data_IF_595137184309
#
_entry.id   IF_595137184309
#
_cell.length_a   1.000
_cell.length_b   1.000
_cell.length_c   1.000
_cell.angle_alpha   90.00
_cell.angle_beta   90.00
_cell.angle_gamma   90.00
#
_symmetry.space_group_name_H-M   'P 1'
#
loop_
_entity.id
_entity.type
_entity.pdbx_description
1 polymer ?
#
# COMPACT_ATOMS: atom_id res chain seq x y z
N UNK A 1 2.77 -3.03 17.89
CA UNK A 1 3.63 -2.94 16.80
C UNK A 1 3.21 -1.60 16.22
N UNK A 2 3.99 -1.07 15.31
CA UNK A 2 3.76 0.61 14.35
C UNK A 2 4.84 -0.13 13.12
N UNK A 3 3.45 0.12 12.30
CA UNK A 3 3.56 -0.18 10.82
C UNK A 3 3.35 1.07 10.09
N UNK A 4 4.17 1.13 8.80
CA UNK A 4 4.64 2.28 7.60
C UNK A 4 4.14 1.20 6.47
N UNK A 5 3.45 2.21 5.51
CA UNK A 5 3.48 1.82 4.26
C UNK A 5 3.53 3.14 3.59
N UNK A 6 4.54 3.26 2.77
CA UNK A 6 4.62 4.31 1.91
C UNK A 6 4.94 4.24 0.28
N UNK A 7 3.97 4.93 -1.05
CA UNK A 7 4.63 4.45 -1.94
C UNK A 7 5.38 5.66 -2.14
N UNK A 8 6.95 5.28 -2.62
CA UNK A 8 7.80 6.42 -2.56
C UNK A 8 8.31 6.65 -3.87
N UNK A 9 7.25 6.33 -5.26
CA UNK A 9 7.64 6.89 -6.63
C UNK A 9 9.04 6.90 -6.96
N UNK A 10 10.03 5.98 -6.51
CA UNK A 10 11.25 5.68 -7.05
C UNK A 10 12.18 6.08 -5.68
N UNK A 11 12.80 4.97 -5.12
CA UNK A 11 13.59 4.78 -4.03
C UNK A 11 14.79 5.49 -3.94
N UNK A 12 15.43 5.83 -5.05
CA UNK A 12 16.73 6.29 -5.25
C UNK A 12 16.71 7.99 -5.29
N UNK A 13 15.26 8.47 -6.34
CA UNK A 13 15.26 10.04 -5.68
C UNK A 13 14.35 10.13 -4.34
N UNK A 14 13.86 9.39 -3.90
CA UNK A 14 13.61 10.04 -2.40
C UNK A 14 14.73 10.18 -1.51
N UNK A 15 15.63 9.18 -1.65
CA UNK A 15 16.82 9.00 -1.01
C UNK A 15 17.67 10.34 -0.59
N UNK A 16 17.56 10.86 -1.98
CA UNK A 16 18.07 12.46 -2.37
C UNK A 16 16.93 13.29 -1.57
N UNK A 17 15.52 13.14 -0.91
CA UNK A 17 14.89 14.31 0.09
C UNK A 17 14.67 13.65 1.40
N UNK A 18 15.80 13.05 1.47
CA UNK A 18 15.51 12.74 3.42
C UNK A 18 14.49 11.62 3.96
N UNK A 19 15.26 10.93 2.87
CA UNK A 19 14.27 9.40 3.05
C UNK A 19 14.46 8.84 4.17
N UNK A 20 16.08 8.31 4.34
CA UNK A 20 16.63 8.13 5.48
C UNK A 20 16.30 8.51 6.81
N UNK A 21 16.49 10.06 7.03
CA UNK A 21 16.05 10.65 8.38
C UNK A 21 14.71 10.13 8.80
N UNK A 22 13.37 10.37 7.50
CA UNK A 22 11.95 10.10 7.96
C UNK A 22 12.41 8.68 8.20
N UNK A 23 12.89 7.41 7.32
CA UNK A 23 12.82 6.61 8.02
C UNK A 23 12.70 5.87 9.60
N UNK A 24 13.97 6.77 9.77
CA UNK A 24 14.66 7.00 11.55
C UNK A 24 13.67 7.48 12.62
N UNK A 25 13.10 8.90 11.89
CA UNK A 25 12.35 9.64 12.43
C UNK A 25 10.75 8.60 12.71
N UNK A 26 10.43 7.54 12.18
CA UNK A 26 9.06 6.96 12.38
C UNK A 26 9.28 5.98 12.91
N UNK A 27 10.41 5.47 13.17
CA UNK A 27 10.72 4.23 14.27
C UNK A 27 9.51 2.86 14.03
N UNK A 28 9.91 2.70 12.80
CA UNK A 28 8.30 1.39 12.64
C UNK A 28 9.08 0.18 12.90
N UNK A 29 8.20 -0.55 13.31
CA UNK A 29 8.40 -2.17 13.33
C UNK A 29 8.27 -2.91 11.95
N UNK A 30 7.84 -2.35 10.92
CA UNK A 30 7.65 -2.13 9.54
C UNK A 30 7.21 -1.41 9.47
N UNK A 31 8.23 -1.24 8.12
CA UNK A 31 8.27 -0.12 7.21
C UNK A 31 7.82 -0.85 5.53
N UNK A 32 7.02 -0.59 5.10
CA UNK A 32 6.84 -0.98 3.49
C UNK A 32 6.60 0.18 2.38
N UNK A 33 7.46 -0.77 1.61
CA UNK A 33 7.18 0.61 0.36
C UNK A 33 6.86 0.12 -0.74
N UNK A 34 6.33 1.05 -1.65
CA UNK A 34 5.76 0.68 -3.17
C UNK A 34 6.57 1.59 -3.94
N UNK A 35 6.46 1.48 -5.65
CA UNK A 35 6.92 2.20 -6.50
C UNK A 35 8.39 1.80 -6.11
N UNK A 36 9.49 1.14 -5.68
CA UNK A 36 10.53 1.51 -5.28
C UNK A 36 11.86 1.70 -6.93
N UNK A 37 11.08 1.53 -7.92
CA UNK A 37 11.67 1.27 -9.10
C UNK A 37 12.97 1.20 -9.13
N UNK A 38 13.08 -0.03 -8.76
CA UNK A 38 14.84 -0.40 -8.42
C UNK A 38 14.61 -2.08 -8.83
N UNK A 39 16.76 -1.96 -9.01
CA UNK A 39 16.61 -3.57 -9.81
C UNK A 39 17.64 -4.03 -8.56
N UNK A 40 17.80 -5.38 -8.38
CA UNK A 40 18.80 -5.47 -7.13
C UNK A 40 20.40 -4.92 -7.61
N UNK A 41 20.98 -4.44 -6.39
CA UNK A 41 22.04 -3.99 -6.57
C UNK A 41 22.77 -2.51 -7.09
N UNK A 42 21.05 -1.71 -7.29
CA UNK A 42 21.43 -0.33 -7.49
C UNK A 42 21.39 0.80 -6.63
N UNK A 43 21.06 -0.06 -5.37
CA UNK A 43 21.68 0.95 -3.97
C UNK A 43 21.64 -0.28 -2.55
N UNK A 44 22.31 0.10 -2.28
CA UNK A 44 22.38 -0.51 -0.92
C UNK A 44 21.55 0.37 0.38
N UNK A 45 21.14 0.16 0.87
CA UNK A 45 20.04 1.04 1.66
C UNK A 45 19.73 0.00 2.83
N UNK A 46 20.86 0.34 3.82
CA UNK A 46 20.15 -1.11 5.38
C UNK A 46 20.44 0.09 6.05
N UNK A 47 19.45 -0.73 7.16
CA UNK A 47 19.47 0.32 8.39
C UNK A 47 19.65 -0.53 9.55
N UNK A 48 20.32 -0.27 10.49
CA UNK A 48 20.67 -1.08 12.03
C UNK A 48 19.42 -1.72 12.57
N UNK A 49 19.44 -2.58 13.15
CA UNK A 49 18.17 -3.80 13.20
C UNK A 49 17.06 -4.07 12.59
N UNK A 50 16.90 -3.60 11.17
CA UNK A 50 16.23 -4.35 10.32
C UNK A 50 16.75 -4.93 9.46
N UNK A 51 15.85 -6.05 9.28
CA UNK A 51 15.96 -7.10 7.64
C UNK A 51 15.18 -6.27 6.77
N UNK A 52 15.49 -6.35 5.18
CA UNK A 52 14.39 -6.17 3.99
C UNK A 52 14.49 -7.21 3.04
N UNK A 53 13.25 -7.04 2.57
CA UNK A 53 12.85 -8.37 1.68
C UNK A 53 12.26 -7.17 0.39
N UNK A 54 12.83 -7.49 -0.87
CA UNK A 54 12.35 -6.88 -1.95
C UNK A 54 12.47 -7.78 -2.85
N UNK A 55 10.92 -7.04 -3.79
CA UNK A 55 10.18 -7.79 -4.75
C UNK A 55 10.81 -6.92 -6.41
N UNK A 56 11.71 -7.11 -7.16
CA UNK A 56 11.97 -6.41 -8.28
C UNK A 56 10.96 -6.62 -9.33
N UNK A 57 10.60 -5.66 -9.89
CA UNK A 57 9.70 -6.09 -11.38
C UNK A 57 10.73 -6.22 -12.59
N UNK A 58 10.44 -7.21 -13.33
CA UNK A 58 11.70 -7.46 -14.70
C UNK A 58 11.75 -6.26 -15.41
N UNK A 59 10.97 -5.12 -15.88
CA UNK A 59 10.69 -4.03 -16.60
C UNK A 59 11.59 -3.22 -15.38
N UNK A 60 12.66 -2.23 -15.76
CA UNK A 60 13.57 -1.92 -15.27
C UNK A 60 13.11 -0.45 -14.68
N UNK A 61 13.05 0.56 -13.94
CA UNK A 61 12.91 1.26 -13.40
C UNK A 61 11.01 2.28 -13.07
N UNK A 62 10.87 0.29 -13.06
CA UNK A 62 8.78 0.11 -13.10
C UNK A 62 8.95 -0.68 -11.64
N UNK A 63 7.79 -0.09 -10.71
CA UNK A 63 6.88 -0.51 -9.73
C UNK A 63 8.14 -1.34 -8.90
N UNK A 64 7.94 -2.05 -8.11
CA UNK A 64 8.50 -3.02 -7.07
C UNK A 64 8.12 -2.64 -5.56
N UNK A 65 8.42 -3.40 -4.82
CA UNK A 65 7.78 -3.58 -3.30
C UNK A 65 8.91 -3.86 -2.69
N UNK A 66 8.85 -3.45 -1.30
CA UNK A 66 10.02 -4.13 -0.37
C UNK A 66 9.50 -3.93 0.94
N UNK A 67 9.75 -4.87 2.07
CA UNK A 67 9.74 -4.36 3.40
C UNK A 67 10.88 -4.62 4.53
N UNK A 68 11.05 -3.30 4.69
CA UNK A 68 11.84 -3.65 6.04
C UNK A 68 11.25 -3.63 7.58
N UNK A 69 11.63 -4.69 8.89
CA UNK A 69 11.59 -5.07 9.58
C UNK A 69 12.12 -5.57 10.85
N UNK A 70 12.08 -5.05 11.76
CA UNK A 70 12.48 -5.27 13.45
C UNK A 70 12.23 -6.98 13.81
N UNK A 71 11.54 -7.58 12.85
CA UNK A 71 11.00 -8.70 13.16
C UNK A 71 11.65 -10.11 12.24
N UNK A 72 12.26 -11.00 12.80
CA UNK A 72 12.36 -11.89 11.41
C UNK A 72 11.12 -12.73 11.33
N UNK A 73 11.07 -12.90 10.25
CA UNK A 73 9.86 -13.65 9.64
C UNK A 73 9.89 -15.02 9.62
N UNK A 74 8.94 -16.11 10.05
CA UNK A 74 8.98 -17.26 9.21
C UNK A 74 9.32 -17.75 8.49
N UNK A 75 8.37 -17.23 7.08
CA UNK A 75 8.67 -17.01 5.77
C UNK A 75 8.16 -16.42 4.77
N UNK A 76 8.82 -15.85 4.13
CA UNK A 76 8.31 -15.01 2.39
C UNK A 76 8.18 -15.26 1.26
N UNK A 77 7.47 -15.05 1.04
CA UNK A 77 7.08 -15.23 -0.61
C UNK A 77 6.67 -13.79 -0.90
N UNK A 78 7.26 -14.05 -2.57
CA UNK A 78 7.08 -12.93 -3.44
C UNK A 78 6.07 -13.05 -4.39
N UNK A 79 5.41 -12.27 -4.97
CA UNK A 79 4.23 -12.26 -5.69
C UNK A 79 2.93 -13.07 -4.66
N UNK A 80 2.02 -13.70 -5.52
CA UNK A 80 0.64 -14.40 -5.37
C UNK A 80 0.61 -15.88 -5.97
N UNK A 81 2.26 -15.97 -6.14
CA UNK A 81 2.00 -17.27 -6.88
C UNK A 81 1.04 -18.19 -8.61
N UNK A 82 0.77 -16.71 -9.10
CA UNK A 82 0.53 -16.48 -10.77
C UNK A 82 1.66 -15.84 -11.40
N UNK A 83 1.95 -16.95 -12.53
CA UNK A 83 2.93 -16.27 -13.19
C UNK A 83 2.46 -14.92 -13.73
N UNK A 84 1.43 -14.50 -14.50
CA UNK A 84 0.51 -13.75 -15.32
C UNK A 84 0.25 -12.46 -14.27
N UNK A 85 0.42 -12.69 -13.34
CA UNK A 85 0.60 -11.65 -11.86
C UNK A 85 2.21 -11.22 -11.61
N UNK A 86 3.04 -12.01 -11.48
CA UNK A 86 4.18 -12.02 -10.51
C UNK A 86 5.91 -10.98 -10.95
N UNK A 87 5.52 -10.81 -12.92
CA UNK A 87 6.54 -9.82 -13.35
C UNK A 87 7.09 -8.95 -12.85
N UNK A 88 6.07 -8.21 -11.94
CA UNK A 88 5.98 -6.57 -12.08
C UNK A 88 6.24 -6.36 -10.53
N UNK A 89 7.24 -6.93 -9.82
CA UNK A 89 7.47 -6.89 -8.36
C UNK A 89 6.18 -6.27 -7.16
N UNK A 90 5.20 -6.41 -7.52
CA UNK A 90 3.68 -5.86 -6.68
C UNK A 90 3.70 -6.44 -5.20
N UNK A 91 3.99 -7.79 -4.78
CA UNK A 91 3.67 -7.96 -3.72
C UNK A 91 4.68 -8.76 -3.01
N UNK A 92 4.43 -8.75 -2.03
CA UNK A 92 5.60 -9.04 -0.37
C UNK A 92 4.85 -9.58 0.39
N UNK A 93 5.02 -10.92 0.63
CA UNK A 93 4.23 -11.22 2.28
C UNK A 93 5.09 -11.89 3.42
N UNK A 94 5.23 -11.41 4.43
CA UNK A 94 5.81 -11.95 5.40
C UNK A 94 5.14 -12.70 7.02
N UNK A 95 5.54 -13.66 6.78
CA UNK A 95 4.55 -14.72 7.83
C UNK A 95 5.33 -14.45 9.25
N UNK A 96 4.41 -14.13 9.98
CA UNK A 96 5.33 -14.03 11.40
C UNK A 96 4.01 -14.93 12.06
N UNK A 97 4.31 -15.29 13.50
CA UNK A 97 3.58 -16.29 14.29
C UNK A 97 2.12 -15.63 14.11
N UNK A 98 1.59 -14.54 14.77
CA UNK A 98 0.31 -13.90 14.73
C UNK A 98 -0.40 -13.64 13.62
N UNK A 99 0.32 -13.06 12.67
CA UNK A 99 -0.23 -12.78 11.13
C UNK A 99 0.61 -12.48 9.90
N UNK A 100 0.10 -12.58 8.87
CA UNK A 100 1.07 -12.31 7.91
C UNK A 100 0.66 -10.75 7.43
N UNK A 101 1.66 -9.96 6.78
CA UNK A 101 2.00 -8.93 6.48
C UNK A 101 2.65 -9.01 5.09
N UNK A 102 1.28 -8.31 4.73
CA UNK A 102 0.97 -8.34 2.94
C UNK A 102 1.60 -6.68 2.47
N UNK A 103 2.38 -6.43 1.76
CA UNK A 103 2.19 -4.93 0.87
C UNK A 103 2.29 -5.27 -0.45
N UNK A 104 1.37 -4.27 -0.89
CA UNK A 104 1.38 -4.72 -2.11
C UNK A 104 1.07 -3.33 -3.04
N UNK A 105 1.79 -3.23 -4.45
CA UNK A 105 1.40 -1.95 -5.04
C UNK A 105 0.37 -2.41 -6.16
N UNK A 106 -0.79 -2.09 -6.30
CA UNK A 106 -2.23 -2.58 -7.49
C UNK A 106 -1.53 -1.92 -8.27
N UNK A 107 -2.30 -2.70 -9.69
CA UNK A 107 -1.89 -2.15 -10.88
C UNK A 107 -2.90 -0.99 -10.92
N UNK A 108 -2.52 0.29 -11.82
CA UNK A 108 -3.03 1.36 -12.29
C UNK A 108 -3.99 1.13 -13.36
N UNK A 109 -5.08 1.32 -13.41
CA UNK A 109 -5.95 0.77 -14.85
C UNK A 109 -5.57 2.12 -16.11
N UNK A 110 -4.32 3.20 -15.56
CA UNK A 110 -3.93 3.86 -16.58
C UNK A 110 -5.32 4.75 -17.33
N UNK A 111 -4.74 5.80 -17.99
CA UNK A 111 -5.07 6.48 -19.25
C UNK A 111 -6.38 6.22 -19.82
N UNK A 112 -7.53 6.57 -20.45
CA UNK A 112 -8.33 5.78 -20.79
C UNK A 112 -8.93 4.21 -20.40
N UNK A 113 -8.33 3.88 -19.42
CA UNK A 113 -8.91 2.95 -18.56
C UNK A 113 -8.38 1.71 -19.21
N UNK A 114 -7.56 1.82 -19.88
CA UNK A 114 -6.63 0.86 -21.24
C UNK A 114 -6.02 -0.40 -20.00
N UNK A 115 -5.80 -0.50 -18.78
CA UNK A 115 -5.85 -1.73 -17.95
C UNK A 115 -6.79 -1.96 -17.36
N UNK A 116 -7.71 -1.39 -17.47
CA UNK A 116 -9.14 -1.73 -16.13
C UNK A 116 -9.26 -3.68 -16.16
N UNK A 117 -9.75 -3.89 -17.30
CA UNK A 117 -10.19 -5.49 -17.89
C UNK A 117 -8.69 -5.97 -16.89
N UNK A 118 -7.57 -5.86 -17.22
CA UNK A 118 -6.64 -6.45 -16.50
C UNK A 118 -6.52 -6.34 -15.17
N UNK A 119 -6.55 -5.15 -14.54
CA UNK A 119 -6.74 -4.68 -13.16
C UNK A 119 -8.22 -5.86 -12.49
N UNK A 120 -8.64 -6.09 -13.00
CA UNK A 120 -10.30 -6.54 -12.34
C UNK A 120 -9.70 -8.22 -12.06
N UNK A 121 -9.26 -8.63 -13.24
CA UNK A 121 -8.54 -10.10 -13.08
C UNK A 121 -7.85 -10.02 -11.94
N UNK A 122 -6.56 -8.88 -11.65
CA UNK A 122 -5.46 -9.23 -10.62
C UNK A 122 -6.20 -8.52 -9.37
N UNK A 123 -7.22 -7.85 -9.10
CA UNK A 123 -8.09 -8.36 -8.06
C UNK A 123 -8.74 -9.47 -7.94
N UNK A 124 -9.29 -10.17 -8.68
CA UNK A 124 -9.70 -11.43 -8.28
C UNK A 124 -9.37 -12.08 -7.68
N UNK A 125 -7.91 -11.74 -8.19
CA UNK A 125 -6.92 -12.76 -7.77
C UNK A 125 -5.93 -12.72 -6.84
N UNK A 126 -5.78 -11.34 -6.46
CA UNK A 126 -5.27 -10.89 -5.31
C UNK A 126 -6.18 -11.14 -3.84
N UNK A 127 -7.50 -10.92 -4.15
CA UNK A 127 -8.20 -11.33 -3.16
C UNK A 127 -8.44 -12.58 -2.92
N UNK A 128 -8.62 -13.91 -3.77
CA UNK A 128 -8.62 -15.03 -3.38
C UNK A 128 -7.21 -15.34 -2.69
N UNK A 129 -6.31 -14.77 -3.23
CA UNK A 129 -5.06 -15.09 -2.23
C UNK A 129 -4.66 -14.64 -1.24
N UNK A 130 -5.67 -13.02 -0.68
CA UNK A 130 -5.72 -12.79 0.85
C UNK A 130 -6.46 -13.89 1.68
N UNK A 131 -7.50 -14.08 1.09
CA UNK A 131 -8.69 -15.02 1.75
C UNK A 131 -7.83 -16.62 2.03
N UNK A 132 -6.80 -16.72 1.07
CA UNK A 132 -6.43 -18.13 1.22
C UNK A 132 -5.15 -18.17 2.67
N UNK A 133 -4.85 -16.83 2.84
CA UNK A 133 -4.04 -16.24 3.80
C UNK A 133 -4.85 -16.12 5.32
N UNK A 134 -6.05 -15.88 4.98
CA UNK A 134 -6.63 -14.82 6.00
C UNK A 134 -7.53 -16.71 7.08
N UNK A 135 -7.33 -17.63 5.52
CA UNK A 135 -7.84 -18.65 6.49
C UNK A 135 -6.78 -19.62 7.39
N UNK A 136 -5.96 -18.95 7.32
CA UNK A 136 -4.51 -19.64 8.47
C UNK A 136 -4.36 -18.81 8.90
N UNK A 137 -3.85 -17.13 9.06
CA UNK A 137 -4.22 -16.99 10.36
C UNK A 137 -4.19 -15.38 9.97
N UNK A 138 -4.54 -14.22 10.84
CA UNK A 138 -4.52 -12.85 10.06
C UNK A 138 -3.95 -12.21 9.13
N UNK A 139 -4.53 -11.42 8.52
CA UNK A 139 -3.73 -10.46 7.53
C UNK A 139 -4.05 -8.96 8.03
N UNK A 140 -2.64 -8.45 7.97
CA UNK A 140 -2.16 -7.05 7.79
C UNK A 140 -1.65 -6.86 6.57
N UNK A 141 -2.60 -5.97 5.47
CA UNK A 141 -2.49 -6.11 4.27
C UNK A 141 -2.15 -4.08 4.30
N UNK A 142 -1.31 -3.74 3.51
CA UNK A 142 -1.02 -2.45 3.17
C UNK A 142 -0.45 -1.97 1.70
N UNK A 143 -0.46 -0.77 1.31
CA UNK A 143 0.19 -0.44 -0.05
C UNK A 143 -0.91 0.71 -0.10
N UNK A 144 -0.48 1.30 -1.73
CA UNK A 144 -1.13 2.09 -3.02
C UNK A 144 -2.22 0.74 -3.19
N UNK A 145 -3.37 0.86 -2.95
CA UNK A 145 -4.35 0.29 -3.59
C UNK A 145 -4.85 0.87 -4.89
N UNK A 146 -4.03 2.08 -5.02
CA UNK A 146 -5.04 2.60 -6.61
C UNK A 146 -6.61 2.51 -6.51
N UNK A 147 -7.28 2.89 -5.61
CA UNK A 147 -8.90 3.36 -5.52
C UNK A 147 -8.66 4.13 -4.61
N UNK A 148 -10.07 5.32 -4.57
CA UNK A 148 -10.37 6.00 -3.56
C UNK A 148 -12.10 5.24 -3.43
N UNK A 149 -12.23 4.56 -2.29
CA UNK A 149 -13.34 3.59 -1.95
C UNK A 149 -14.60 4.34 -2.28
N UNK A 150 -14.53 5.58 -1.37
CA UNK A 150 -15.92 6.44 -1.32
C UNK A 150 -15.68 7.87 -1.75
N UNK A 151 -16.97 8.71 -1.81
CA UNK A 151 -16.69 10.11 -2.30
C UNK A 151 -15.98 11.02 -1.23
N UNK A 152 -16.12 10.32 -0.08
CA UNK A 152 -15.39 11.28 1.16
C UNK A 152 -14.07 11.23 0.91
N UNK A 153 -12.79 10.37 -0.04
CA UNK A 153 -11.86 9.94 -0.47
C UNK A 153 -11.14 10.11 -1.38
N UNK A 154 -11.71 11.11 -2.35
CA UNK A 154 -11.63 12.32 -2.75
C UNK A 154 -11.82 13.80 -3.20
N UNK A 155 -11.37 14.80 -3.81
CA UNK A 155 -11.64 16.09 -3.57
C UNK A 155 -13.05 16.14 -4.59
N UNK A 156 -13.08 15.50 -5.72
CA UNK A 156 -13.77 15.85 -7.10
C UNK A 156 -14.05 14.57 -7.52
N UNK A 157 -15.14 14.08 -6.78
CA UNK A 157 -15.61 12.46 -6.99
C UNK A 157 -16.09 12.41 -8.51
N UNK A 158 -17.28 13.91 -8.25
CA UNK A 158 -18.62 13.39 -9.30
C UNK A 158 -17.58 13.78 -10.59
N UNK A 159 -16.46 14.42 -11.03
CA UNK A 159 -15.78 14.33 -12.12
C UNK A 159 -14.59 13.31 -12.49
N UNK A 160 -14.57 12.64 -11.46
CA UNK A 160 -13.25 10.82 -11.42
C UNK A 160 -13.88 9.95 -11.57
N UNK A 161 -15.61 9.61 -11.58
CA UNK A 161 -16.13 8.59 -12.05
C UNK A 161 -15.56 7.31 -13.43
N UNK A 162 -15.03 7.98 -14.42
CA UNK A 162 -14.58 7.31 -15.45
C UNK A 162 -13.01 7.37 -15.21
N UNK A 163 -12.42 7.90 -14.32
CA UNK A 163 -10.89 8.01 -14.33
C UNK A 163 -10.56 6.82 -13.68
N UNK A 164 -8.80 6.30 -13.97
CA UNK A 164 -8.46 5.13 -13.25
C UNK A 164 -8.48 5.67 -11.53
N UNK A 165 -8.99 4.84 -10.94
CA UNK A 165 -8.86 5.04 -9.46
C UNK A 165 -9.91 5.38 -8.62
N UNK A 166 -10.98 5.91 -9.45
CA UNK A 166 -12.35 6.04 -9.02
C UNK A 166 -13.97 5.46 -10.20
N UNK A 167 -13.33 3.97 -11.03
CA UNK A 167 -14.63 3.85 -11.61
C UNK A 167 -14.99 2.81 -10.77
N UNK A 168 -16.21 2.88 -11.13
CA UNK A 168 -17.51 1.88 -10.21
C UNK A 168 -16.71 0.58 -9.82
N UNK A 169 -16.13 -0.38 -11.06
CA UNK A 169 -15.34 -1.32 -10.94
C UNK A 169 -14.11 -1.61 -9.99
N UNK A 170 -13.60 -0.30 -9.83
CA UNK A 170 -11.98 -0.78 -8.77
C UNK A 170 -12.81 -0.30 -7.47
N UNK A 171 -13.86 0.56 -7.53
CA UNK A 171 -14.48 0.77 -5.97
C UNK A 171 -15.23 -0.55 -5.18
N UNK A 172 -15.96 -1.33 -6.47
CA UNK A 172 -16.34 -2.30 -6.07
C UNK A 172 -15.70 -3.34 -5.62
N UNK A 173 -14.31 -3.51 -6.32
CA UNK A 173 -13.75 -4.30 -5.65
C UNK A 173 -12.93 -4.42 -4.42
N UNK A 174 -12.70 -3.12 -3.96
CA UNK A 174 -12.84 -2.64 -2.46
C UNK A 174 -13.39 -2.74 -1.72
N UNK A 175 -15.01 -2.48 -1.87
CA UNK A 175 -16.16 -3.11 -1.41
C UNK A 175 -16.43 -4.81 -0.82
N UNK A 176 -15.67 -5.04 -2.05
CA UNK A 176 -16.44 -6.42 -2.04
C UNK A 176 -14.60 -7.50 -0.95
N UNK A 177 -13.53 -6.93 -1.32
CA UNK A 177 -12.62 -6.87 -0.12
C UNK A 177 -12.80 -6.90 1.28
N UNK A 178 -13.35 -5.53 1.56
CA UNK A 178 -13.80 -5.33 2.90
C UNK A 178 -15.15 -6.50 3.30
N UNK A 179 -16.07 -6.21 2.56
CA UNK A 179 -17.27 -7.81 3.15
C UNK A 179 -16.78 -8.77 3.12
N UNK A 180 -15.36 -9.39 2.68
CA UNK A 180 -14.79 -10.58 2.83
C UNK A 180 -14.28 -10.70 4.12
N UNK A 181 -14.26 -9.65 5.05
CA UNK A 181 -13.46 -9.91 6.82
C UNK A 181 -12.15 -8.90 6.97
N UNK A 182 -12.21 -7.98 5.95
CA UNK A 182 -10.97 -6.88 6.00
C UNK A 182 -11.98 -5.30 6.49
N UNK A 183 -11.13 -4.83 7.45
CA UNK A 183 -11.17 -3.52 7.83
C UNK A 183 -10.90 -3.17 7.43
N UNK A 184 -11.05 -1.41 7.02
CA UNK A 184 -10.50 -0.49 6.40
C UNK A 184 -10.14 0.64 7.50
N UNK A 185 -9.15 0.53 8.13
CA UNK A 185 -9.00 1.24 9.32
C UNK A 185 -9.03 2.44 9.86
N UNK A 186 -8.47 3.05 8.69
CA UNK A 186 -8.47 4.33 9.01
C UNK A 186 -9.75 5.27 8.74
N UNK A 187 -10.55 4.48 7.63
CA UNK A 187 -11.91 4.91 7.74
C UNK A 187 -12.88 3.85 9.16
N UNK A 188 -12.27 2.94 9.78
CA UNK A 188 -13.39 2.45 10.73
C UNK A 188 -12.94 3.33 12.05
N UNK A 189 -11.87 3.86 12.22
CA UNK A 189 -11.57 5.08 12.95
C UNK A 189 -11.93 6.45 12.93
N UNK A 190 -11.68 6.78 12.24
CA UNK A 190 -12.00 8.09 11.37
C UNK A 190 -13.02 8.13 10.26
N UNK A 191 -14.67 7.78 10.39
CA UNK A 191 -15.71 7.32 9.73
C UNK A 191 -15.92 8.98 8.92
N UNK A 192 -15.77 9.83 9.49
CA UNK A 192 -16.18 11.21 8.85
C UNK A 192 -14.98 12.20 8.07
N UNK A 193 -13.75 11.80 8.42
CA UNK A 193 -12.52 12.34 8.63
C UNK A 193 -11.84 12.27 7.17
N UNK A 194 -11.74 13.61 6.77
CA UNK A 194 -11.59 13.88 4.91
C UNK A 194 -10.03 14.34 5.05
N UNK A 195 -9.74 13.12 4.60
CA UNK A 195 -7.65 13.16 4.77
C UNK A 195 -7.34 12.44 3.57
N UNK A 196 -6.45 12.46 2.72
CA UNK A 196 -6.03 12.37 1.72
C UNK A 196 -4.14 11.71 2.11
N UNK A 197 -3.78 10.90 0.93
CA UNK A 197 -2.63 10.14 0.94
C UNK A 197 -1.60 10.66 -0.14
N UNK A 198 -2.41 11.03 -1.85
CA UNK A 198 -2.03 11.50 -2.80
C UNK A 198 -2.22 12.72 -3.47
N UNK A 199 -1.99 13.33 -3.86
CA UNK A 199 -1.85 14.29 -4.77
C UNK A 199 -1.22 14.89 -6.18
N UNK A 200 -1.96 14.59 -7.31
CA UNK A 200 -1.20 15.03 -8.39
C UNK A 200 -0.19 16.04 -7.75
N UNK A 201 1.11 15.97 -9.18
CA UNK A 201 2.18 16.76 -9.32
C UNK A 201 1.85 18.28 -9.95
N UNK A 202 0.48 18.14 -11.31
CA UNK A 202 0.07 18.82 -11.68
C UNK A 202 -0.77 20.04 -10.79
N UNK A 203 -1.06 20.96 -11.28
CA UNK A 203 -1.67 22.08 -11.04
C UNK A 203 -1.85 22.40 -9.19
N UNK A 204 -0.20 22.17 -8.63
CA UNK A 204 -0.49 22.84 -7.43
C UNK A 204 -1.28 21.72 -6.25
N UNK A 205 -1.45 20.33 -6.65
CA UNK A 205 -2.69 19.70 -6.10
C UNK A 205 -2.66 19.71 -4.86
N UNK A 206 -1.35 19.38 -4.20
CA UNK A 206 -1.38 19.13 -2.66
C UNK A 206 -1.44 20.64 -1.80
N UNK A 207 -1.03 21.85 -2.59
CA UNK A 207 -1.13 23.24 -1.85
C UNK A 207 -2.92 23.42 -1.73
N UNK A 208 -3.44 22.85 -2.77
CA UNK A 208 -5.01 23.29 -3.17
C UNK A 208 -5.54 22.35 -1.91
N UNK A 209 -4.84 20.81 -1.61
CA UNK A 209 -5.22 19.78 -1.11
C UNK A 209 -6.36 19.03 -1.95
N UNK A 210 -6.27 18.86 -3.32
CA UNK A 210 -7.02 18.46 -4.16
C UNK A 210 -6.63 17.18 -3.83
N UNK A 211 -6.92 16.07 -3.43
CA UNK A 211 -6.38 14.64 -3.13
C UNK A 211 -6.97 13.04 -3.26
N UNK A 212 -6.06 12.35 -2.94
CA UNK A 212 -6.95 10.91 -2.86
C UNK A 212 -6.54 9.94 -1.81
N UNK A 213 -7.37 9.45 -1.24
CA UNK A 213 -7.10 8.33 -0.47
C UNK A 213 -6.97 7.13 -1.22
N UNK A 214 -6.03 6.60 -1.53
CA UNK A 214 -5.80 5.74 -1.99
C UNK A 214 -4.64 4.56 -1.25
N UNK A 215 -3.90 5.01 -0.73
CA UNK A 215 -2.78 4.08 0.15
C UNK A 215 -3.58 3.75 1.63
N UNK A 216 -3.53 2.38 1.70
CA UNK A 216 -4.27 1.52 2.72
C UNK A 216 -3.71 1.08 3.80
N UNK A 217 -3.84 0.86 4.87
CA UNK A 217 -3.81 -0.33 5.50
C UNK A 217 -5.49 -0.77 5.90
N UNK A 218 -5.24 -2.37 5.86
CA UNK A 218 -6.75 -3.42 5.97
C UNK A 218 -6.26 -4.33 6.58
N UNK A 219 -6.70 -4.84 7.70
CA UNK A 219 -6.82 -5.76 8.36
C UNK A 219 -7.61 -7.32 8.64
N UNK A 220 -7.57 -8.41 8.62
CA UNK A 220 -8.60 -8.93 8.89
C UNK A 220 -9.66 -8.47 10.12
N UNK A 221 -10.67 -9.14 9.87
CA UNK A 221 -11.50 -8.53 11.17
C UNK A 221 -11.23 -9.08 12.67
N UNK A 222 -11.10 -9.78 12.92
CA UNK A 222 -9.89 -10.81 13.91
C UNK A 222 -9.25 -9.79 14.61
N UNK A 223 -8.59 -8.81 14.03
CA UNK A 223 -7.30 -7.96 13.99
C UNK A 223 -8.22 -6.80 14.89
N UNK A 224 -9.29 -6.84 14.92
CA UNK A 224 -10.11 -5.55 15.07
C UNK A 224 -9.84 -4.75 16.72
N UNK A 225 -9.77 -5.87 17.75
CA UNK A 225 -9.77 -5.34 18.84
C UNK A 225 -8.30 -4.95 19.51
N UNK A 226 -7.52 -5.23 18.54
CA UNK A 226 -5.94 -5.18 18.63
C UNK A 226 -5.22 -3.61 17.76
N UNK A 227 -6.31 -3.07 17.37
CA UNK A 227 -6.44 -1.66 16.29
C UNK A 227 -6.26 -0.52 17.40
N UNK A 228 -4.81 0.00 17.59
CA UNK A 228 -5.18 1.48 18.42
C UNK A 228 -5.11 2.54 17.96
N UNK A 229 -4.66 2.54 16.34
CA UNK A 229 -4.70 3.59 16.25
C UNK A 229 -4.27 3.90 14.85
N UNK A 230 -5.10 4.84 13.66
CA UNK A 230 -4.08 4.55 12.12
C UNK A 230 -4.29 6.01 11.69
N UNK A 231 -3.24 6.40 10.88
CA UNK A 231 -2.66 7.45 10.54
C UNK A 231 -2.13 8.00 9.17
N UNK A 232 -2.20 9.05 8.54
CA UNK A 232 -2.02 9.37 7.41
C UNK A 232 -1.20 10.99 7.33
N UNK A 233 0.04 10.81 7.29
CA UNK A 233 1.10 11.68 7.71
C UNK A 233 0.94 12.93 6.32
N UNK A 234 0.27 13.48 6.19
CA UNK A 234 0.03 14.41 5.20
C UNK A 234 1.26 15.26 5.33
N UNK A 235 2.08 15.76 6.20
CA UNK A 235 3.06 16.81 6.24
C UNK A 235 4.55 15.85 6.21
N UNK A 236 4.48 14.91 5.94
CA UNK A 236 5.44 14.31 5.28
C UNK A 236 5.99 14.52 3.54
N UNK A 237 6.71 14.54 3.07
CA UNK A 237 6.89 15.10 1.96
C UNK A 237 8.46 14.45 1.33
N UNK A 238 8.45 14.08 -0.21
CA UNK A 238 9.44 13.61 -1.03
C UNK A 238 8.93 12.95 -1.69
N UNK A 239 7.46 12.31 -2.04
CA UNK A 239 7.07 11.66 -2.88
C UNK A 239 5.64 12.32 -3.27
N UNK A 240 4.79 11.83 -4.08
CA UNK A 240 3.60 12.53 -4.89
C UNK A 240 2.36 11.77 -3.79
N UNK A 241 2.59 10.70 -2.64
CA UNK A 241 2.12 10.00 -1.58
C UNK A 241 2.66 10.56 -0.28
N UNK A 242 2.03 10.41 0.26
CA UNK A 242 2.61 10.24 2.01
C UNK A 242 2.50 9.00 2.60
N UNK A 243 3.45 9.08 3.82
CA UNK A 243 3.24 7.84 4.52
C UNK A 243 1.89 7.88 5.44
N UNK A 244 1.21 6.37 5.14
CA UNK A 244 0.04 5.95 6.03
C UNK A 244 0.61 4.65 7.23
N UNK A 245 0.05 4.91 8.52
CA UNK A 245 0.08 4.60 9.84
C UNK A 245 -0.36 3.25 10.37
N UNK A 246 0.10 2.43 10.45
CA UNK A 246 -0.92 1.58 11.37
C UNK A 246 -0.35 1.63 12.75
N UNK A 247 -1.37 1.31 14.13
CA UNK A 247 -0.93 0.78 15.06
C UNK A 247 -1.61 -0.20 15.91
N UNK A 248 -0.73 -1.35 15.82
CA UNK A 248 -1.73 -2.72 16.65
C UNK A 248 -1.27 -2.86 18.07
N UNK A 249 -2.02 -3.86 18.92
CA UNK A 249 -1.15 -4.19 20.44
C UNK A 249 -1.88 -5.67 20.44
N UNK A 250 -0.61 -6.49 20.50
CA UNK A 250 -1.37 -7.59 20.83
C UNK A 250 -0.39 -8.43 22.14
#
# INVERSE_FOLDING_TARGET
MKFISWNVNGLRAIVTKGFEDIFKTLDADFFCLQETKMQAGQLDLQFEGYESYWNYADKKGYSGTAIYTKHTPLSVQYGIGIDQHDHEGRVVTLEFEQFYLVTVYTPNSQDELKRLDYRMEWERDFQAFLAKLDANKPVVVCGDMNVAHQEIDLKNPKTNRRNAGFTDEEREKMTNLLANGFIDTFRYLYPEQVTYSWWSYRFKAREKNTGWRIDYFLISERLKDHLTDAKIHTDIFGSDHCPVELDLTF
#
